data_IF_785422206519
#
_entry.id   IF_785422206519
#
_cell.length_a   1.000
_cell.length_b   1.000
_cell.length_c   1.000
_cell.angle_alpha   90.00
_cell.angle_beta   90.00
_cell.angle_gamma   90.00
#
_symmetry.space_group_name_H-M   'P 1'
#
loop_
_entity.id
_entity.type
_entity.pdbx_description
1 polymer ?
#
# COMPACT_ATOMS: atom_id res chain seq x y z
N UNK A 1 13.55 -62.14 -13.29
CA UNK A 1 14.70 -61.28 -13.22
C UNK A 1 14.82 -60.24 -12.18
N UNK A 2 15.24 -60.64 -10.85
CA UNK A 2 14.93 -59.75 -9.63
C UNK A 2 16.90 -59.56 -9.23
N UNK A 3 16.63 -58.03 -9.34
CA UNK A 3 18.17 -57.44 -9.16
C UNK A 3 18.02 -56.73 -7.77
N UNK A 4 18.45 -57.56 -7.39
CA UNK A 4 19.21 -57.74 -5.67
C UNK A 4 19.99 -56.92 -5.95
N UNK A 5 19.85 -55.06 -5.31
CA UNK A 5 21.00 -53.94 -5.09
C UNK A 5 21.78 -54.66 -3.51
N UNK A 6 22.95 -55.23 -3.54
CA UNK A 6 23.54 -55.05 -2.59
C UNK A 6 24.29 -53.90 -2.50
N UNK A 7 23.43 -52.83 -0.93
CA UNK A 7 24.37 -51.91 -0.64
C UNK A 7 25.54 -52.92 0.31
N UNK A 8 26.83 -51.77 -0.29
CA UNK A 8 27.87 -52.11 0.68
C UNK A 8 28.03 -51.04 1.75
N UNK A 9 27.82 -51.27 2.83
CA UNK A 9 28.41 -50.62 4.20
C UNK A 9 29.90 -50.16 4.32
N UNK A 10 30.41 -49.71 3.54
CA UNK A 10 31.19 -48.67 3.57
C UNK A 10 31.89 -48.02 5.32
N UNK A 11 32.00 -48.86 6.27
CA UNK A 11 32.22 -48.01 7.49
C UNK A 11 33.45 -47.53 7.58
N UNK A 12 33.32 -46.43 7.09
CA UNK A 12 34.63 -45.09 7.11
C UNK A 12 34.77 -45.11 8.77
N UNK A 13 35.95 -45.26 9.03
CA UNK A 13 36.70 -45.03 10.31
C UNK A 13 36.91 -43.30 9.98
N UNK A 14 36.24 -42.50 11.93
CA UNK A 14 36.30 -41.32 11.31
C UNK A 14 37.77 -40.69 11.60
N UNK A 15 38.67 -41.74 11.93
CA UNK A 15 40.06 -41.32 12.24
C UNK A 15 41.02 -41.55 10.97
N UNK A 16 40.09 -41.76 9.84
CA UNK A 16 40.95 -41.99 9.03
C UNK A 16 40.94 -40.95 7.59
N UNK A 17 40.37 -40.10 8.11
CA UNK A 17 39.87 -38.51 6.94
C UNK A 17 40.87 -37.65 7.24
N UNK A 18 41.56 -37.54 6.23
CA UNK A 18 42.69 -36.74 6.05
C UNK A 18 42.23 -34.99 6.30
N UNK A 19 42.43 -34.97 7.69
CA UNK A 19 42.02 -33.27 7.77
C UNK A 19 43.09 -32.66 6.87
N UNK A 20 42.74 -32.19 5.19
CA UNK A 20 42.78 -31.58 4.53
C UNK A 20 42.56 -30.32 4.76
N UNK A 21 43.88 -29.72 5.11
CA UNK A 21 43.87 -28.08 5.54
C UNK A 21 43.70 -26.97 5.11
N UNK A 22 42.03 -26.58 5.22
CA UNK A 22 41.59 -25.48 3.70
C UNK A 22 42.33 -24.54 4.60
N UNK A 23 43.37 -23.76 3.90
CA UNK A 23 44.31 -22.86 3.63
C UNK A 23 43.10 -21.83 3.35
N UNK A 24 42.19 -21.07 4.74
CA UNK A 24 41.70 -20.36 4.49
C UNK A 24 41.98 -18.17 4.40
N UNK A 25 43.67 -18.93 3.85
CA UNK A 25 44.23 -17.97 3.21
C UNK A 25 44.05 -17.33 1.57
N UNK A 26 42.97 -18.23 0.97
CA UNK A 26 42.78 -17.96 -0.30
C UNK A 26 41.67 -16.61 -0.27
N UNK A 27 42.44 -15.17 -0.53
CA UNK A 27 41.55 -14.29 -0.91
C UNK A 27 40.31 -14.58 -1.59
N UNK A 28 39.22 -14.31 -0.66
CA UNK A 28 37.73 -14.48 -1.61
C UNK A 28 37.93 -13.62 -3.29
N UNK A 29 37.61 -14.11 -4.13
CA UNK A 29 37.65 -12.82 -5.31
C UNK A 29 36.87 -11.98 -4.94
N UNK A 30 37.16 -10.70 -5.60
CA UNK A 30 36.52 -9.03 -5.30
C UNK A 30 34.85 -10.13 -5.88
N UNK A 31 33.97 -9.40 -5.08
CA UNK A 31 32.57 -9.56 -5.66
C UNK A 31 32.73 -9.10 -7.01
N UNK A 32 31.66 -10.14 -7.84
CA UNK A 32 31.55 -9.62 -9.29
C UNK A 32 30.76 -8.40 -9.26
N UNK A 33 30.66 -7.54 -10.19
CA UNK A 33 30.36 -6.21 -10.19
C UNK A 33 28.63 -6.58 -10.28
N UNK A 34 27.82 -6.12 -9.89
CA UNK A 34 26.52 -6.78 -10.18
C UNK A 34 25.79 -6.16 -11.22
N UNK A 35 25.71 -6.57 -11.83
CA UNK A 35 25.08 -6.07 -13.47
C UNK A 35 24.23 -5.00 -13.46
N UNK A 36 24.13 -3.80 -14.18
CA UNK A 36 23.75 -2.40 -13.97
C UNK A 36 21.92 -2.72 -14.41
N UNK A 37 21.45 -2.20 -13.68
CA UNK A 37 19.97 -2.20 -13.68
C UNK A 37 19.18 -2.24 -14.82
N UNK A 38 19.05 -2.77 -15.60
CA UNK A 38 18.53 -2.63 -17.15
C UNK A 38 17.37 -1.56 -17.21
N UNK A 39 17.39 -0.22 -17.92
CA UNK A 39 16.54 1.20 -17.87
C UNK A 39 14.94 0.78 -18.21
N UNK A 40 14.98 -0.24 -17.82
CA UNK A 40 13.32 -0.81 -17.86
C UNK A 40 12.83 -1.38 -16.45
N UNK A 41 13.63 -1.56 -16.01
CA UNK A 41 13.65 -1.83 -14.30
C UNK A 41 13.60 -0.26 -13.35
N UNK A 42 14.44 0.43 -14.11
CA UNK A 42 14.66 1.50 -13.53
C UNK A 42 13.32 2.69 -13.57
N UNK A 43 12.90 2.31 -14.70
CA UNK A 43 11.76 2.96 -15.06
C UNK A 43 10.25 2.03 -14.12
N UNK A 44 10.32 0.89 -14.47
CA UNK A 44 9.41 0.56 -13.26
C UNK A 44 9.66 0.76 -11.99
N UNK A 45 10.50 0.69 -11.09
CA UNK A 45 10.87 1.35 -9.85
C UNK A 45 10.59 2.93 -9.37
N UNK A 46 11.05 3.67 -10.18
CA UNK A 46 10.94 4.90 -10.48
C UNK A 46 8.94 5.32 -10.50
N UNK A 47 8.19 4.32 -11.25
CA UNK A 47 7.21 4.00 -11.40
C UNK A 47 5.89 3.46 -9.95
N UNK A 48 6.75 2.96 -9.41
CA UNK A 48 6.36 2.37 -7.98
C UNK A 48 6.76 3.51 -7.07
N UNK A 49 7.77 3.91 -6.78
CA UNK A 49 8.30 4.84 -5.66
C UNK A 49 7.45 6.20 -6.11
N UNK A 50 6.81 6.39 -6.92
CA UNK A 50 6.24 7.89 -7.31
C UNK A 50 4.59 7.23 -6.54
N UNK A 51 3.90 5.97 -6.69
CA UNK A 51 3.04 5.49 -6.24
C UNK A 51 2.82 5.51 -4.61
N UNK A 52 3.84 4.93 -4.64
CA UNK A 52 3.99 5.29 -2.76
C UNK A 52 4.11 6.41 -1.58
N UNK A 53 4.75 7.49 -2.35
CA UNK A 53 5.05 8.46 -2.55
C UNK A 53 3.30 9.64 -2.19
N UNK A 54 2.46 9.28 -3.53
CA UNK A 54 1.38 10.36 -3.67
C UNK A 54 -0.15 9.41 -2.39
N UNK A 55 0.02 8.04 -1.95
CA UNK A 55 -0.76 6.93 -1.29
C UNK A 55 -0.07 8.03 0.02
N UNK A 56 0.83 8.54 0.64
CA UNK A 56 1.47 8.57 1.62
C UNK A 56 0.90 10.52 1.65
N UNK A 57 0.94 10.78 0.60
CA UNK A 57 0.41 12.31 0.66
C UNK A 57 -1.35 11.72 0.57
N UNK A 58 -1.79 11.65 -0.11
CA UNK A 58 -3.49 11.02 0.47
C UNK A 58 -3.74 10.76 2.00
N UNK A 59 -3.05 10.14 2.79
CA UNK A 59 -2.75 9.06 3.95
C UNK A 59 -2.52 10.96 5.06
N UNK A 60 -1.81 11.21 4.90
CA UNK A 60 -1.40 12.42 5.32
C UNK A 60 -3.00 13.82 5.18
N UNK A 61 -3.07 13.78 4.21
CA UNK A 61 -4.04 14.76 4.06
C UNK A 61 -4.98 14.26 5.18
N UNK A 62 -5.83 13.02 4.54
CA UNK A 62 -6.83 12.23 5.40
C UNK A 62 -6.78 12.92 6.63
N UNK A 63 -5.84 12.69 7.42
CA UNK A 63 -5.01 12.48 9.18
C UNK A 63 -5.14 14.14 9.47
N UNK A 64 -4.73 14.85 8.51
CA UNK A 64 -4.90 16.53 8.51
C UNK A 64 -6.79 16.68 8.94
N UNK A 65 -7.86 15.85 7.88
CA UNK A 65 -9.13 16.48 7.84
C UNK A 65 -9.56 15.99 9.04
N UNK A 66 -9.00 14.81 9.64
CA UNK A 66 -9.79 13.55 10.71
C UNK A 66 -9.15 14.61 11.75
N UNK A 67 -8.18 15.47 12.41
CA UNK A 67 -7.47 15.95 13.24
C UNK A 67 -8.27 17.41 13.11
N UNK A 68 -8.92 18.26 12.08
CA UNK A 68 -9.41 18.99 11.71
C UNK A 68 -10.74 19.11 12.27
N UNK A 69 -11.64 17.81 11.96
CA UNK A 69 -12.90 17.52 12.52
C UNK A 69 -12.95 17.20 13.63
N UNK A 70 -12.05 16.56 14.62
CA UNK A 70 -11.85 16.55 16.38
C UNK A 70 -11.92 17.72 16.44
N UNK A 71 -11.00 18.29 16.25
CA UNK A 71 -10.37 19.94 16.88
C UNK A 71 -11.90 20.83 16.66
N UNK A 72 -12.40 20.81 15.51
CA UNK A 72 -13.92 21.47 15.60
C UNK A 72 -14.95 20.63 16.28
N UNK A 73 -14.92 19.40 16.92
CA UNK A 73 -15.66 19.08 17.60
C UNK A 73 -15.53 19.49 19.37
N UNK A 74 -14.37 19.47 19.63
CA UNK A 74 -13.88 19.84 21.13
C UNK A 74 -14.00 21.24 20.99
N UNK A 75 -13.80 21.83 20.08
CA UNK A 75 -14.20 23.70 20.36
C UNK A 75 -15.73 23.75 20.13
N UNK A 76 -16.85 23.18 19.90
CA UNK A 76 -17.90 23.20 19.44
C UNK A 76 -18.79 21.76 19.81
N UNK A 77 -18.96 21.75 21.30
CA UNK A 77 -19.28 20.56 22.66
C UNK A 77 -20.90 20.13 22.28
N UNK A 78 -22.03 21.40 21.51
CA UNK A 78 -22.66 20.85 21.59
C UNK A 78 -23.60 20.47 20.48
N UNK A 79 -22.95 20.07 19.21
CA UNK A 79 -23.57 19.88 17.98
C UNK A 79 -23.25 18.28 17.65
N UNK A 80 -24.13 17.49 17.70
CA UNK A 80 -24.02 16.18 16.93
C UNK A 80 -23.79 16.29 15.77
N UNK A 81 -23.86 17.44 15.24
CA UNK A 81 -23.31 17.05 13.50
C UNK A 81 -21.67 16.82 13.42
N UNK A 82 -21.38 17.74 14.36
CA UNK A 82 -20.10 17.41 14.29
C UNK A 82 -19.47 16.11 15.01
N UNK A 83 -20.24 15.29 16.02
CA UNK A 83 -19.65 14.52 16.21
C UNK A 83 -19.88 13.35 15.40
N UNK A 84 -20.75 13.59 14.67
CA UNK A 84 -21.16 12.31 13.56
C UNK A 84 -20.40 12.83 11.93
N UNK A 85 -19.42 13.49 12.04
CA UNK A 85 -18.25 13.96 10.92
C UNK A 85 -17.46 13.78 11.23
N UNK A 86 -16.78 14.29 12.87
CA UNK A 86 -15.79 13.13 13.32
C UNK A 86 -15.78 11.77 13.16
N UNK A 87 -16.83 10.88 13.52
CA UNK A 87 -16.91 9.50 13.33
C UNK A 87 -16.51 9.11 12.10
N UNK A 88 -17.58 9.66 10.74
CA UNK A 88 -17.51 8.78 9.81
C UNK A 88 -15.84 9.53 9.14
N UNK A 89 -15.40 10.89 9.26
CA UNK A 89 -14.17 11.07 9.44
C UNK A 89 -13.09 9.99 9.36
N UNK A 90 -13.31 9.48 10.98
CA UNK A 90 -12.19 8.45 11.24
C UNK A 90 -12.11 7.11 10.69
N UNK A 91 -13.37 6.75 10.04
CA UNK A 91 -13.62 5.85 9.04
C UNK A 91 -13.17 5.77 7.84
N UNK A 92 -13.35 7.34 7.01
CA UNK A 92 -12.71 7.23 6.33
C UNK A 92 -11.45 7.55 5.70
N UNK A 93 -10.83 7.64 7.09
CA UNK A 93 -9.19 7.74 7.19
C UNK A 93 -8.80 5.98 7.13
N UNK A 94 -9.48 5.16 8.25
CA UNK A 94 -9.19 4.03 7.73
C UNK A 94 -8.93 3.54 6.92
N UNK A 95 -10.03 3.04 6.04
CA UNK A 95 -10.62 2.75 5.11
C UNK A 95 -9.13 3.54 3.50
N UNK A 96 -8.57 4.42 3.98
CA UNK A 96 -7.69 4.79 2.93
C UNK A 96 -6.76 3.87 3.85
N UNK A 97 -6.11 4.03 4.82
CA UNK A 97 -5.08 3.30 5.51
C UNK A 97 -5.16 1.67 4.77
N UNK A 98 -6.35 0.92 5.18
CA UNK A 98 -6.64 0.25 4.32
C UNK A 98 -7.12 -0.86 2.63
N UNK A 99 -6.69 0.88 2.28
CA UNK A 99 -7.20 0.79 0.73
C UNK A 99 -8.72 -0.30 0.48
N UNK A 100 -9.83 0.11 1.52
CA UNK A 100 -10.81 -0.27 1.27
C UNK A 100 -11.87 0.85 0.36
N UNK A 101 -11.39 0.55 -0.98
CA UNK A 101 -12.41 1.35 -1.61
C UNK A 101 -14.08 1.71 -1.10
N UNK A 102 -14.80 0.62 -1.15
CA UNK A 102 -15.82 0.39 -0.93
C UNK A 102 -16.80 1.78 0.13
N UNK A 103 -16.06 1.27 0.98
CA UNK A 103 -16.33 2.50 2.45
C UNK A 103 -15.97 4.26 1.94
N UNK A 104 -15.56 4.22 1.33
CA UNK A 104 -14.32 4.99 0.52
C UNK A 104 -15.32 5.95 -0.21
N UNK A 105 -16.20 5.17 -0.84
CA UNK A 105 -17.33 5.25 -2.02
C UNK A 105 -18.63 5.84 -1.11
N UNK A 106 -19.10 4.98 0.33
CA UNK A 106 -20.23 5.59 1.30
C UNK A 106 -19.71 6.90 1.87
N UNK A 107 -18.72 7.12 2.41
CA UNK A 107 -18.38 8.05 2.44
C UNK A 107 -18.12 9.49 1.69
N UNK A 108 -17.50 9.30 0.74
CA UNK A 108 -18.19 10.13 -0.78
C UNK A 108 -19.57 10.68 -0.82
N UNK A 109 -20.46 9.74 -0.83
CA UNK A 109 -21.89 10.00 -0.85
C UNK A 109 -22.42 10.71 0.40
N UNK A 110 -22.21 10.44 1.71
CA UNK A 110 -22.57 11.12 2.49
C UNK A 110 -22.30 12.97 2.55
N UNK A 111 -20.34 12.95 1.93
CA UNK A 111 -20.20 14.34 2.05
C UNK A 111 -20.69 14.94 0.56
N UNK A 112 -21.22 14.51 -0.20
CA UNK A 112 -21.95 14.88 -1.14
C UNK A 112 -23.83 15.19 -0.58
N UNK A 113 -24.31 14.23 0.15
CA UNK A 113 -25.67 14.69 1.12
C UNK A 113 -25.46 15.99 1.53
N UNK A 114 -24.32 16.20 2.49
CA UNK A 114 -23.21 16.76 3.37
C UNK A 114 -23.51 18.64 2.99
N UNK A 115 -23.13 18.28 1.44
CA UNK A 115 -22.80 19.60 0.92
C UNK A 115 -24.06 20.07 0.35
N UNK A 116 -25.17 19.18 0.10
CA UNK A 116 -26.08 19.32 -0.74
C UNK A 116 -27.24 20.03 0.36
N UNK A 117 -27.48 19.53 1.41
CA UNK A 117 -27.73 20.23 2.61
C UNK A 117 -27.46 21.44 2.81
N UNK A 118 -26.19 21.76 3.47
CA UNK A 118 -25.45 22.80 3.46
C UNK A 118 -25.72 24.11 2.58
N UNK A 119 -25.83 23.65 1.20
CA UNK A 119 -26.12 24.74 0.31
C UNK A 119 -27.41 24.82 0.21
N UNK A 120 -28.45 24.41 0.40
CA UNK A 120 -30.32 24.33 0.83
C UNK A 120 -30.02 25.78 1.75
N UNK A 121 -29.59 25.37 3.28
CA UNK A 121 -29.55 26.11 4.16
C UNK A 121 -28.41 27.36 4.13
N UNK A 122 -27.75 27.47 2.95
CA UNK A 122 -26.86 28.96 3.01
C UNK A 122 -25.94 28.33 4.11
N UNK A 123 -25.48 27.57 4.53
CA UNK A 123 -24.30 27.28 5.48
C UNK A 123 -22.75 27.64 4.83
N UNK A 124 -22.21 28.88 4.44
CA UNK A 124 -21.29 29.12 3.46
C UNK A 124 -20.40 28.57 3.61
N UNK A 125 -19.82 28.42 5.85
CA UNK A 125 -18.44 27.71 5.95
C UNK A 125 -18.27 26.31 5.77
N UNK A 126 -19.74 25.49 5.88
CA UNK A 126 -19.88 24.38 5.92
C UNK A 126 -20.09 24.12 4.27
N UNK A 127 -19.84 25.01 3.64
CA UNK A 127 -20.14 24.32 1.96
C UNK A 127 -18.78 24.30 1.59
N UNK A 128 -18.22 25.35 1.89
CA UNK A 128 -16.53 25.07 1.31
C UNK A 128 -15.50 24.02 2.33
N UNK A 129 -16.37 23.49 3.27
CA UNK A 129 -15.38 22.58 3.76
C UNK A 129 -15.78 21.12 3.12
N UNK A 130 -17.75 20.75 2.82
CA UNK A 130 -17.97 20.08 2.61
C UNK A 130 -17.17 19.62 1.24
N UNK A 131 -17.26 20.35 0.36
CA UNK A 131 -16.77 20.67 -1.27
C UNK A 131 -15.95 20.20 -1.20
N UNK A 132 -14.49 21.00 -0.71
CA UNK A 132 -13.22 20.40 -0.27
C UNK A 132 -13.03 19.12 0.06
N UNK A 133 -13.70 18.60 1.07
CA UNK A 133 -13.58 16.97 1.47
C UNK A 133 -14.21 15.99 0.23
N UNK A 134 -15.44 16.21 -0.35
CA UNK A 134 -15.80 15.64 -1.47
C UNK A 134 -14.71 15.63 -2.43
N UNK A 135 -14.03 16.56 -3.01
CA UNK A 135 -13.28 16.30 -3.72
C UNK A 135 -12.00 15.40 -3.75
N UNK A 136 -11.68 15.62 -2.06
CA UNK A 136 -10.28 15.04 -1.77
C UNK A 136 -10.59 13.35 -1.71
N UNK A 137 -11.75 13.56 -1.79
CA UNK A 137 -12.25 11.90 -1.36
C UNK A 137 -12.52 11.25 -2.85
N UNK A 138 -12.51 12.46 -4.26
CA UNK A 138 -12.92 11.29 -5.47
C UNK A 138 -11.53 11.57 -5.84
N UNK A 139 -10.82 12.16 -5.77
CA UNK A 139 -9.68 12.24 -6.23
C UNK A 139 -8.91 10.68 -5.83
N UNK A 140 -8.96 10.45 -4.21
CA UNK A 140 -8.27 9.89 -3.60
C UNK A 140 -8.81 8.04 -3.92
N UNK A 141 -10.23 7.97 -4.47
CA UNK A 141 -11.30 6.98 -5.08
C UNK A 141 -10.60 6.71 -6.54
N UNK A 142 -10.50 8.06 -7.21
CA UNK A 142 -9.83 7.51 -8.55
C UNK A 142 -8.44 7.26 -8.71
N UNK A 143 -7.85 7.54 -7.90
CA UNK A 143 -6.05 7.21 -7.76
C UNK A 143 -6.46 5.62 -7.22
N UNK A 144 -7.17 5.09 -6.19
CA UNK A 144 -6.92 3.83 -5.56
C UNK A 144 -7.61 2.61 -6.60
N UNK A 145 -8.45 3.12 -7.30
CA UNK A 145 -9.17 2.49 -8.28
C UNK A 145 -8.22 2.43 -9.56
N UNK A 146 -7.42 3.22 -10.05
CA UNK A 146 -6.36 3.34 -11.31
C UNK A 146 -5.16 2.21 -10.14
N UNK A 147 -4.55 2.44 -9.21
CA UNK A 147 -3.66 1.48 -8.40
C UNK A 147 -4.24 -0.22 -8.38
N UNK A 148 -5.42 -0.67 -8.37
CA UNK A 148 -6.49 -2.13 -8.04
C UNK A 148 -6.17 -2.38 -9.64
N UNK A 149 -6.70 -1.64 -10.49
CA UNK A 149 -6.30 -1.68 -11.77
C UNK A 149 -5.30 -2.36 -12.72
N UNK A 150 -4.18 -1.65 -11.91
CA UNK A 150 -3.00 -1.98 -12.95
C UNK A 150 -2.52 -3.12 -12.10
N UNK A 151 -2.98 -3.52 -10.61
CA UNK A 151 -2.48 -4.23 -10.48
C UNK A 151 -2.63 -5.64 -10.72
N UNK A 152 -4.18 -5.62 -11.36
CA UNK A 152 -5.25 -7.02 -12.32
C UNK A 152 -3.83 -7.07 -13.05
N UNK A 153 -4.04 -5.81 -14.04
CA UNK A 153 -3.35 -5.96 -15.44
C UNK A 153 -1.86 -6.89 -15.06
N UNK A 154 -1.14 -6.51 -14.26
CA UNK A 154 -0.13 -6.91 -13.97
C UNK A 154 0.19 -8.30 -13.50
N UNK A 155 -1.14 -9.27 -12.63
CA UNK A 155 -1.33 -10.51 -12.49
C UNK A 155 -1.96 -11.27 -14.01
N UNK A 156 -2.39 -10.26 -14.49
CA UNK A 156 -3.00 -11.27 -15.76
C UNK A 156 -1.70 -11.19 -16.87
N UNK A 157 -1.17 -10.51 -16.63
CA UNK A 157 0.06 -10.69 -17.68
C UNK A 157 1.04 -11.40 -17.06
N UNK A 158 1.46 -11.55 -15.58
CA UNK A 158 2.16 -12.74 -15.39
C UNK A 158 1.57 -13.78 -15.49
N UNK A 159 0.45 -14.53 -16.02
CA UNK A 159 -0.57 -15.65 -15.95
C UNK A 159 -0.53 -16.26 -17.74
N UNK A 160 -0.26 -15.00 -18.57
CA UNK A 160 -0.31 -14.76 -19.57
C UNK A 160 0.87 -14.33 -20.42
N UNK A 161 2.07 -15.17 -20.49
CA UNK A 161 3.40 -14.78 -20.31
C UNK A 161 3.12 -14.65 -21.95
N UNK A 162 3.36 -13.51 -23.04
CA UNK A 162 3.56 -13.49 -24.16
C UNK A 162 3.74 -15.22 -24.83
N UNK A 163 3.29 -15.39 -26.10
CA UNK A 163 4.14 -16.68 -26.69
C UNK A 163 5.62 -16.20 -27.21
#
# INVERSE_FOLDING_TARGET
>A
MTTTNEYYNVVINPDDIPVIGIDNTAERPPPLPEPEPEPEQIRARNIDLRRVQIRSVYKFIHFIMLFTTIMGTIMVSDNYQSLMDTFISAISYVSVLENKIDILKIHTFYLSVCFTLASYNFYFEYIIYYFVYSLLNVCTLVHLAFDRRDYYISQLISVFPNP
#
